data_IF_581800851063
#
_entry.id   IF_581800851063
#
_cell.length_a   1.000
_cell.length_b   1.000
_cell.length_c   1.000
_cell.angle_alpha   90.00
_cell.angle_beta   90.00
_cell.angle_gamma   90.00
#
_symmetry.space_group_name_H-M   'P 1'
#
loop_
_entity.id
_entity.type
_entity.pdbx_description
1 polymer ?
#
# COMPACT_ATOMS: atom_id res chain seq x y z
N UNK A 1 -16.41 -1.07 -5.88
CA UNK A 1 -15.56 -2.22 -5.85
C UNK A 1 -16.46 -3.25 -6.00
N UNK A 2 -18.07 -3.97 -5.20
CA UNK A 2 -18.36 -4.71 -5.82
C UNK A 2 -18.91 -4.53 -6.91
N UNK A 3 -18.53 -4.07 -7.84
CA UNK A 3 -19.08 -3.28 -9.43
C UNK A 3 -18.24 -3.44 -10.27
N UNK A 4 -16.88 -3.82 -9.96
CA UNK A 4 -15.69 -3.60 -10.34
C UNK A 4 -15.43 -5.14 -10.91
N UNK A 5 -15.25 -5.04 -12.54
CA UNK A 5 -14.82 -6.78 -13.22
C UNK A 5 -13.56 -6.96 -12.80
N UNK A 6 -12.73 -5.96 -12.38
CA UNK A 6 -11.06 -6.39 -12.32
C UNK A 6 -11.10 -6.94 -10.42
N UNK A 7 -11.97 -6.58 -9.58
CA UNK A 7 -12.08 -6.72 -8.32
C UNK A 7 -12.19 -8.11 -8.28
N UNK A 8 -13.90 -8.17 -9.41
CA UNK A 8 -14.46 -9.55 -9.08
C UNK A 8 -13.50 -10.91 -9.58
N UNK A 9 -13.40 -10.48 -10.61
CA UNK A 9 -11.98 -11.49 -11.55
C UNK A 9 -11.13 -11.93 -10.45
N UNK A 10 -10.13 -10.89 -10.40
CA UNK A 10 -9.18 -11.04 -9.26
C UNK A 10 -9.07 -12.00 -7.82
N UNK A 11 -10.58 -12.01 -7.17
CA UNK A 11 -10.48 -12.50 -5.81
C UNK A 11 -11.30 -13.82 -6.32
N UNK A 12 -11.13 -13.96 -7.57
CA UNK A 12 -11.46 -15.59 -7.85
C UNK A 12 -10.46 -16.61 -8.36
N UNK A 13 -9.49 -15.79 -9.12
CA UNK A 13 -8.39 -16.90 -9.26
C UNK A 13 -7.50 -17.10 -8.74
N UNK A 14 -7.58 -16.81 -7.47
CA UNK A 14 -6.95 -17.20 -6.15
C UNK A 14 -5.44 -16.42 -6.55
N UNK A 15 -5.16 -15.22 -7.14
CA UNK A 15 -4.10 -14.37 -6.89
C UNK A 15 -3.96 -13.69 -5.61
N UNK A 16 -2.90 -13.47 -4.96
CA UNK A 16 -2.41 -12.72 -3.84
C UNK A 16 -3.06 -10.89 -3.81
N UNK A 17 -3.81 -10.37 -5.15
CA UNK A 17 -3.64 -9.03 -5.49
C UNK A 17 -4.88 -8.63 -4.75
N UNK A 18 -6.06 -9.27 -4.81
CA UNK A 18 -7.19 -9.01 -3.53
C UNK A 18 -6.54 -8.88 -2.16
N UNK A 19 -5.57 -10.09 -1.37
CA UNK A 19 -5.06 -9.44 -0.35
C UNK A 19 -4.59 -8.43 0.27
N UNK A 20 -3.14 -8.12 -1.64
CA UNK A 20 -2.43 -6.51 -0.96
C UNK A 20 -3.23 -5.84 -1.10
N UNK A 21 -4.26 -5.23 -2.10
CA UNK A 21 -5.44 -3.87 -1.98
C UNK A 21 -6.10 -4.21 -0.83
N UNK A 22 -6.14 -5.18 -0.36
CA UNK A 22 -6.97 -5.62 1.00
C UNK A 22 -6.29 -4.20 2.23
N UNK A 23 -5.06 -5.09 2.22
CA UNK A 23 -4.35 -4.05 3.37
C UNK A 23 -3.75 -2.70 3.09
N UNK A 24 -3.33 -2.81 1.89
CA UNK A 24 -2.99 -1.43 0.70
C UNK A 24 -4.10 -0.38 1.49
N UNK A 25 -5.66 -0.58 1.16
CA UNK A 25 -6.57 0.01 1.32
C UNK A 25 -6.72 0.41 3.42
N UNK A 26 -6.45 -0.58 3.93
CA UNK A 26 -6.39 -1.10 5.36
C UNK A 26 -5.16 -0.10 6.10
N UNK A 27 -4.42 -0.14 5.59
CA UNK A 27 -3.06 0.93 5.91
C UNK A 27 -2.99 2.18 5.43
N UNK A 28 -3.75 2.59 3.95
CA UNK A 28 -4.25 4.02 3.88
C UNK A 28 -4.85 4.67 4.77
N UNK A 29 -6.01 4.07 5.04
CA UNK A 29 -7.26 4.18 6.24
C UNK A 29 -6.79 4.31 7.65
N UNK A 30 -5.93 3.67 8.09
CA UNK A 30 -5.84 4.15 9.42
C UNK A 30 -4.85 4.67 9.63
N UNK A 31 -3.82 5.35 8.76
CA UNK A 31 -3.03 6.01 8.55
C UNK A 31 -3.81 7.49 8.57
N UNK A 32 -4.71 7.71 7.92
CA UNK A 32 -5.61 8.96 7.75
C UNK A 32 -6.45 9.14 9.06
N UNK A 33 -6.81 8.04 9.79
CA UNK A 33 -7.05 8.21 11.01
C UNK A 33 -6.48 8.97 11.83
N UNK A 34 -4.92 8.16 12.52
CA UNK A 34 -3.74 8.52 12.88
C UNK A 34 -3.26 9.42 12.81
N UNK A 35 -3.31 10.47 11.47
CA UNK A 35 -2.98 11.94 11.24
C UNK A 35 -3.99 12.40 11.50
N UNK A 36 -5.37 12.46 11.58
CA UNK A 36 -6.50 13.09 12.17
C UNK A 36 -6.54 13.65 13.89
N UNK A 37 -5.85 11.95 14.64
CA UNK A 37 -5.85 11.74 16.02
C UNK A 37 -4.80 12.84 16.51
N UNK A 38 -3.89 12.53 15.79
CA UNK A 38 -2.27 13.15 15.92
C UNK A 38 -2.70 14.40 16.29
N UNK A 39 -3.54 15.24 15.20
CA UNK A 39 -4.06 16.50 14.63
C UNK A 39 -4.46 16.95 16.13
N UNK A 40 -5.93 16.35 16.24
CA UNK A 40 -6.71 16.64 17.73
C UNK A 40 -5.63 17.04 18.52
N UNK A 41 -4.63 15.77 18.99
CA UNK A 41 -4.05 15.32 20.27
C UNK A 41 -2.91 16.68 20.27
N UNK A 42 -2.70 16.99 19.16
CA UNK A 42 -1.58 18.13 19.20
C UNK A 42 -2.62 19.65 19.37
N UNK A 43 -3.36 19.54 19.38
CA UNK A 43 -4.19 21.39 19.20
C UNK A 43 -5.06 21.30 20.95
N UNK A 44 -4.75 19.92 21.90
CA UNK A 44 -5.01 19.76 22.81
C UNK A 44 -3.67 20.15 23.78
N UNK A 45 -2.50 20.69 23.15
CA UNK A 45 -1.37 21.17 23.92
C UNK A 45 -0.59 20.25 23.97
N UNK A 46 -0.66 18.41 24.42
CA UNK A 46 -0.28 17.92 24.48
C UNK A 46 1.43 17.69 24.28
N UNK A 47 2.68 17.48 25.34
CA UNK A 47 3.89 17.16 24.88
C UNK A 47 3.93 15.74 24.33
N UNK A 48 3.16 14.80 23.99
CA UNK A 48 3.89 13.63 23.80
C UNK A 48 2.36 12.92 23.34
N UNK A 49 2.84 12.19 22.26
CA UNK A 49 1.35 10.93 21.41
C UNK A 49 0.93 10.59 22.46
N UNK A 50 -0.92 10.32 22.73
CA UNK A 50 -1.71 9.92 23.21
C UNK A 50 -1.50 7.72 23.45
N UNK A 51 -1.63 7.08 24.57
CA UNK A 51 -1.94 5.92 24.09
C UNK A 51 -2.72 5.34 23.18
N UNK A 52 -3.92 6.19 22.95
CA UNK A 52 -4.44 5.74 22.06
C UNK A 52 -4.24 5.98 20.38
N UNK A 53 -3.28 7.25 20.64
CA UNK A 53 -2.54 7.22 18.93
C UNK A 53 -1.05 6.21 18.72
N UNK A 54 -0.68 6.04 19.89
CA UNK A 54 0.00 4.61 19.29
C UNK A 54 -0.32 3.53 19.33
N UNK A 55 -1.30 2.96 20.12
CA UNK A 55 -2.07 1.99 19.65
C UNK A 55 -2.83 1.66 18.37
N UNK A 56 -3.29 3.05 17.66
CA UNK A 56 -3.60 3.41 16.07
C UNK A 56 -2.21 3.02 15.41
N UNK A 57 -0.74 3.45 15.28
CA UNK A 57 0.08 3.31 15.29
C UNK A 57 0.80 1.91 14.59
N UNK A 58 0.38 1.42 16.06
CA UNK A 58 0.68 -0.15 16.44
C UNK A 58 -0.16 -1.18 15.40
N UNK A 59 -1.43 -0.50 15.48
CA UNK A 59 -2.19 -1.65 14.48
C UNK A 59 -1.74 -1.15 13.15
N UNK A 60 -1.68 0.00 12.42
CA UNK A 60 -1.30 0.23 11.05
C UNK A 60 -0.29 -0.03 10.89
N UNK A 61 1.07 -0.27 11.54
CA UNK A 61 2.28 -0.90 11.31
C UNK A 61 2.19 -2.07 11.21
N UNK A 62 1.07 -2.98 11.98
CA UNK A 62 1.03 -4.30 11.63
C UNK A 62 0.01 -4.87 10.35
N UNK A 63 -0.70 -3.71 10.01
CA UNK A 63 -1.73 -3.67 8.41
C UNK A 63 -0.58 -3.43 7.56
N UNK A 64 0.84 -2.79 7.67
CA UNK A 64 2.22 -2.65 6.86
C UNK A 64 2.68 -4.16 6.43
N UNK A 65 2.65 -4.50 7.84
CA UNK A 65 3.54 -5.45 7.81
C UNK A 65 3.11 -6.23 7.15
N UNK A 66 1.91 -7.07 7.20
CA UNK A 66 0.76 -7.76 6.40
C UNK A 66 0.89 -7.43 4.91
N UNK A 67 0.69 -6.14 4.74
CA UNK A 67 0.46 -5.78 3.18
C UNK A 67 2.17 -6.45 2.38
N UNK A 68 2.87 -5.98 3.04
CA UNK A 68 4.69 -6.25 3.02
C UNK A 68 4.64 -7.97 2.34
N UNK A 69 4.29 -8.36 3.84
CA UNK A 69 4.35 -9.83 3.58
C UNK A 69 3.57 -10.83 2.48
N UNK A 70 2.52 -10.07 1.79
CA UNK A 70 1.37 -10.58 0.98
C UNK A 70 1.92 -10.20 -0.63
N UNK A 71 2.27 -9.02 -0.32
CA UNK A 71 2.98 -8.57 -2.01
C UNK A 71 4.19 -7.50 -1.83
N UNK A 72 5.22 -7.38 -2.68
CA UNK A 72 6.13 -6.10 -2.55
C UNK A 72 5.03 -5.12 -2.64
N UNK A 73 4.21 -4.71 -3.39
CA UNK A 73 3.38 -3.62 -3.84
C UNK A 73 2.92 -2.80 -2.68
N UNK A 74 3.00 -3.71 -1.48
CA UNK A 74 3.06 -2.76 0.01
C UNK A 74 3.85 -2.43 0.57
N UNK A 75 4.79 -2.64 0.00
CA UNK A 75 6.18 -1.60 0.51
C UNK A 75 6.16 -0.31 -0.61
N UNK A 76 5.83 -0.53 -1.53
CA UNK A 76 5.75 1.04 -2.39
C UNK A 76 4.51 1.84 -1.84
N UNK A 77 3.12 1.20 -1.58
CA UNK A 77 2.20 1.73 -0.61
C UNK A 77 3.03 2.33 0.43
N UNK A 78 3.44 1.52 1.60
CA UNK A 78 4.23 1.97 2.33
C UNK A 78 5.26 3.67 2.63
N UNK A 79 5.95 3.90 1.45
CA UNK A 79 6.98 5.13 1.04
C UNK A 79 5.48 6.02 0.85
N UNK A 80 4.33 5.43 0.37
CA UNK A 80 3.57 6.89 -0.33
C UNK A 80 2.80 7.11 1.05
N UNK A 81 2.71 6.06 2.06
CA UNK A 81 2.56 7.00 3.47
C UNK A 81 3.38 7.74 4.28
N UNK A 82 4.66 7.04 3.95
CA UNK A 82 6.18 8.05 4.01
C UNK A 82 5.69 9.59 3.62
N UNK A 83 5.96 9.50 2.55
CA UNK A 83 5.31 10.82 1.78
C UNK A 83 4.08 11.65 2.54
N UNK A 84 2.98 10.58 2.81
CA UNK A 84 1.74 11.69 2.95
C UNK A 84 2.21 11.81 4.73
N UNK A 85 2.92 11.11 5.56
CA UNK A 85 3.57 11.27 6.72
C UNK A 85 4.12 12.73 6.90
N UNK A 86 5.43 12.86 6.00
CA UNK A 86 5.89 13.78 5.83
C UNK A 86 5.36 15.21 5.47
N UNK A 87 4.71 15.30 4.42
CA UNK A 87 3.74 16.27 4.17
C UNK A 87 2.86 16.93 4.98
N UNK A 88 2.34 16.45 6.05
CA UNK A 88 2.18 16.63 7.47
C UNK A 88 2.70 17.31 8.22
N UNK A 89 3.66 16.18 8.53
CA UNK A 89 4.56 16.72 9.31
C UNK A 89 5.09 18.92 8.77
N UNK A 90 5.25 18.54 7.70
CA UNK A 90 5.66 19.77 6.85
C UNK A 90 4.43 21.00 7.11
N UNK A 91 3.41 20.50 6.81
CA UNK A 91 1.85 21.98 7.17
C UNK A 91 2.08 21.74 8.68
N UNK A 92 2.56 20.99 9.16
CA UNK A 92 1.87 21.37 10.48
C UNK A 92 3.24 22.43 10.82
N UNK A 93 4.69 22.08 10.67
CA UNK A 93 5.85 23.57 10.44
C UNK A 93 5.19 24.58 10.25
N UNK A 94 4.55 24.46 8.84
CA UNK A 94 4.15 26.20 8.03
C UNK A 94 3.35 26.52 9.38
N UNK A 95 2.30 25.92 9.70
CA UNK A 95 1.23 26.13 11.24
C UNK A 95 1.74 27.35 12.21
N UNK A 96 3.20 25.98 12.28
CA UNK A 96 3.40 26.60 13.55
C UNK A 96 4.19 28.30 13.84
N UNK A 97 4.39 28.65 12.29
CA UNK A 97 5.47 30.00 12.45
C UNK A 97 3.96 31.12 13.65
N UNK A 98 2.83 30.57 13.09
CA UNK A 98 1.73 31.59 13.56
C UNK A 98 1.29 31.17 15.21
N UNK A 99 2.03 30.36 15.84
CA UNK A 99 1.01 29.09 17.35
C UNK A 99 2.11 28.59 17.67
N UNK A 100 3.05 29.12 18.62
CA UNK A 100 4.41 28.25 19.62
C UNK A 100 3.46 26.85 19.80
N UNK A 101 3.13 26.05 19.28
CA UNK A 101 3.37 24.61 19.77
C UNK A 101 4.05 23.96 19.99
N UNK A 102 4.01 22.71 21.15
CA UNK A 102 5.59 22.19 21.24
C UNK A 102 6.16 21.06 20.06
N UNK A 103 7.38 21.71 19.67
CA UNK A 103 8.12 20.23 18.65
C UNK A 103 8.20 19.32 19.33
N UNK A 104 8.58 19.59 20.79
CA UNK A 104 8.78 18.14 21.02
C UNK A 104 7.82 17.13 21.25
N UNK A 105 6.53 17.28 21.28
CA UNK A 105 5.35 16.22 20.37
C UNK A 105 5.67 15.64 18.90
N UNK A 106 6.00 16.31 18.43
CA UNK A 106 6.44 16.07 17.01
C UNK A 106 7.79 15.52 16.70
N UNK A 107 8.51 15.90 17.38
CA UNK A 107 9.62 14.74 17.29
C UNK A 107 9.25 13.64 17.96
N UNK A 108 8.50 13.43 19.49
CA UNK A 108 8.31 12.13 20.13
C UNK A 108 7.66 11.43 18.79
N UNK A 109 6.65 12.06 17.79
CA UNK A 109 5.90 11.46 17.23
C UNK A 109 6.66 10.86 15.74
N UNK A 110 7.69 11.14 15.50
CA UNK A 110 8.92 10.67 14.00
C UNK A 110 9.35 9.62 14.94
N UNK A 111 10.29 9.79 16.31
CA UNK A 111 10.77 8.63 17.15
C UNK A 111 9.58 7.59 16.91
N UNK A 112 8.87 7.60 17.22
CA UNK A 112 7.39 6.62 17.59
C UNK A 112 7.22 5.68 16.68
N UNK A 113 6.74 7.25 15.30
CA UNK A 113 6.62 6.52 13.83
C UNK A 113 7.52 5.72 13.43
N UNK A 114 8.94 6.60 13.45
CA UNK A 114 9.90 5.26 12.67
C UNK A 114 10.27 3.78 13.60
N UNK A 115 9.66 4.42 14.80
CA UNK A 115 10.33 2.49 15.52
C UNK A 115 9.53 1.23 14.80
N UNK A 116 8.13 2.12 15.39
CA UNK A 116 6.79 1.59 15.06
C UNK A 116 6.99 0.88 13.53
N UNK A 117 6.59 1.98 12.71
CA UNK A 117 6.94 1.64 10.88
C UNK A 117 8.06 0.87 10.23
N UNK A 118 8.79 0.76 11.38
CA UNK A 118 10.21 -0.11 10.86
C UNK A 118 10.84 -1.12 11.42
N UNK A 119 10.27 -1.05 12.86
CA UNK A 119 10.58 -2.68 13.50
C UNK A 119 9.43 -3.46 13.49
N UNK A 120 8.05 -3.15 13.25
CA UNK A 120 6.93 -3.57 13.39
C UNK A 120 6.63 -4.66 12.22
N UNK A 121 6.58 -3.62 10.29
CA UNK A 121 6.14 -4.79 9.70
C UNK A 121 7.94 -5.19 9.37
N UNK A 122 9.22 -4.97 10.05
CA UNK A 122 10.44 -6.04 9.16
C UNK A 122 9.70 -7.43 10.42
N UNK A 123 9.17 -7.16 11.42
CA UNK A 123 9.30 -8.42 12.31
C UNK A 123 8.12 -9.41 11.68
N UNK A 124 6.83 -8.42 11.22
CA UNK A 124 5.73 -9.54 10.68
C UNK A 124 6.55 -9.87 9.19
N UNK A 125 6.92 -9.26 8.08
CA UNK A 125 7.75 -10.37 6.95
C UNK A 125 8.75 -11.19 7.60
N UNK A 126 9.38 -10.76 8.88
CA UNK A 126 10.66 -12.00 8.80
C UNK A 126 9.65 -13.35 9.80
N UNK A 127 8.88 -13.35 10.32
CA UNK A 127 8.16 -14.35 10.83
C UNK A 127 6.93 -14.84 9.72
N UNK A 128 6.59 -13.93 8.70
CA UNK A 128 5.94 -14.75 7.00
C UNK A 128 6.76 -15.87 6.94
N UNK A 129 8.14 -15.99 7.09
CA UNK A 129 9.33 -17.01 6.45
C UNK A 129 9.17 -18.25 7.37
N UNK A 130 8.31 -17.93 8.70
CA UNK A 130 8.65 -19.58 9.29
C UNK A 130 7.89 -20.51 8.80
N UNK A 131 6.74 -20.63 7.87
CA UNK A 131 6.21 -21.87 6.80
C UNK A 131 7.69 -22.52 5.99
N UNK A 132 8.05 -21.48 5.11
CA UNK A 132 9.53 -21.90 4.21
C UNK A 132 9.96 -22.90 4.74
N UNK A 133 10.87 -21.56 5.94
CA UNK A 133 12.16 -22.22 6.71
C UNK A 133 11.95 -23.66 7.00
N UNK A 134 10.65 -23.90 7.91
CA UNK A 134 9.91 -25.41 8.29
C UNK A 134 10.39 -26.32 6.65
N UNK A 135 9.51 -26.15 5.73
CA UNK A 135 9.80 -26.93 4.63
C UNK A 135 11.18 -27.72 4.23
N UNK A 136 11.88 -26.44 4.15
CA UNK A 136 13.33 -26.06 3.45
C UNK A 136 13.86 -27.45 5.24
N UNK A 137 13.34 -26.93 6.16
CA UNK A 137 14.59 -27.49 7.12
C UNK A 137 15.45 -26.39 7.67
N UNK A 138 15.99 -25.72 7.49
CA UNK A 138 16.79 -24.47 7.95
C UNK A 138 16.54 -24.19 8.96
N UNK A 139 17.45 -23.61 9.84
CA UNK A 139 17.46 -23.28 11.03
C UNK A 139 17.79 -21.80 11.54
N UNK A 140 17.99 -20.87 10.60
CA UNK A 140 17.92 -19.46 10.79
C UNK A 140 17.23 -18.91 9.75
N UNK A 141 15.63 -18.36 10.43
CA UNK A 141 15.23 -17.69 9.79
C UNK A 141 15.47 -16.02 9.00
N UNK A 142 16.34 -15.61 9.59
CA UNK A 142 16.98 -14.24 8.96
C UNK A 142 17.51 -14.76 7.85
N UNK A 143 18.20 -15.92 7.48
CA UNK A 143 18.93 -16.18 6.22
C UNK A 143 17.77 -16.79 5.49
N UNK A 144 17.18 -17.41 5.60
CA UNK A 144 15.57 -18.17 4.75
C UNK A 144 14.71 -16.75 4.44
N UNK A 145 14.54 -15.53 5.17
CA UNK A 145 13.72 -14.34 4.53
C UNK A 145 14.83 -13.45 3.80
N UNK A 146 16.19 -13.26 3.83
CA UNK A 146 16.98 -12.43 3.04
C UNK A 146 17.79 -13.21 1.80
N UNK A 147 17.58 -14.70 1.57
CA UNK A 147 18.13 -15.47 0.38
C UNK A 147 17.16 -15.42 -0.38
N UNK A 148 15.64 -15.39 0.48
CA UNK A 148 13.99 -15.45 -0.21
C UNK A 148 14.05 -13.95 -1.18
N UNK A 149 14.15 -13.15 -0.29
CA UNK A 149 13.90 -11.61 -0.63
C UNK A 149 15.20 -11.22 -1.84
N UNK A 150 16.43 -11.71 -1.85
CA UNK A 150 17.39 -11.58 -2.76
C UNK A 150 16.99 -12.22 -4.13
N UNK A 151 16.38 -13.75 -4.29
CA UNK A 151 16.21 -14.58 -5.23
C UNK A 151 14.55 -13.63 -5.64
N UNK A 152 13.54 -13.14 -4.86
CA UNK A 152 12.64 -12.51 -5.47
C UNK A 152 13.13 -10.95 -6.49
N UNK A 153 14.10 -10.26 -5.61
CA UNK A 153 14.97 -9.48 -6.32
C UNK A 153 15.48 -9.77 -7.18
N UNK A 154 16.45 -10.63 -7.87
CA UNK A 154 17.13 -10.83 -9.27
C UNK A 154 15.72 -11.79 -10.17
N UNK A 155 15.07 -12.68 -9.68
CA UNK A 155 13.72 -12.62 -10.52
C UNK A 155 13.24 -11.56 -11.14
N UNK A 156 12.60 -10.99 -10.37
CA UNK A 156 12.19 -9.42 -11.46
C UNK A 156 13.20 -8.48 -11.81
N UNK A 157 14.39 -8.70 -11.88
CA UNK A 157 15.30 -7.57 -12.39
C UNK A 157 15.57 -8.64 -13.71
N UNK A 158 15.57 -10.15 -13.43
CA UNK A 158 16.32 -10.76 -14.76
C UNK A 158 14.84 -10.90 -15.67
N UNK A 159 13.85 -11.20 -15.40
CA UNK A 159 12.56 -11.19 -16.61
C UNK A 159 12.60 -10.05 -17.53
N UNK A 160 12.76 -10.78 -18.99
CA UNK A 160 12.82 -9.89 -20.10
C UNK A 160 11.66 -10.55 -20.62
N UNK A 161 10.76 -10.67 -20.18
CA UNK A 161 9.51 -11.92 -21.16
C UNK A 161 8.56 -11.18 -21.92
N UNK A 162 8.57 -10.92 -23.30
CA UNK A 162 7.66 -10.43 -24.04
C UNK A 162 6.07 -11.46 -24.34
N UNK A 163 5.23 -11.13 -23.78
CA UNK A 163 4.51 -11.94 -23.54
C UNK A 163 2.80 -11.01 -24.83
N UNK A 164 2.71 -12.42 -25.52
CA UNK A 164 1.88 -11.86 -27.04
C UNK A 164 0.84 -10.93 -26.27
N UNK A 165 0.02 -11.14 -24.95
CA UNK A 165 -1.01 -10.47 -24.56
C UNK A 165 -0.88 -9.29 -23.58
N UNK A 166 0.52 -8.91 -23.19
CA UNK A 166 0.94 -8.16 -22.55
C UNK A 166 0.06 -6.87 -22.87
N UNK A 167 -0.46 -6.23 -21.46
CA UNK A 167 -0.90 -5.26 -21.26
C UNK A 167 -0.68 -3.85 -20.58
N UNK A 168 0.27 -3.25 -21.35
CA UNK A 168 1.61 -1.93 -21.39
C UNK A 168 0.40 -1.16 -19.96
N UNK A 169 1.69 -0.55 -18.93
CA UNK A 169 1.19 0.36 -17.72
C UNK A 169 0.64 1.68 -18.28
N UNK A 170 0.85 2.33 -19.12
CA UNK A 170 0.22 3.53 -20.29
C UNK A 170 -0.92 3.29 -20.66
N UNK A 171 -1.59 2.18 -20.59
CA UNK A 171 -3.09 1.85 -20.94
C UNK A 171 -4.16 1.85 -19.72
N UNK A 172 -3.12 1.31 -18.81
CA UNK A 172 -4.18 1.07 -17.34
C UNK A 172 -4.98 2.11 -17.11
N UNK A 173 -4.35 3.35 -17.40
CA UNK A 173 -5.26 4.69 -16.30
C UNK A 173 -6.59 4.82 -17.39
N UNK A 174 -6.56 4.34 -18.70
CA UNK A 174 -8.30 4.67 -19.41
C UNK A 174 -8.54 2.99 -20.10
N UNK A 175 -8.04 1.85 -18.99
CA UNK A 175 -8.47 0.89 -19.06
C UNK A 175 -8.58 0.55 -20.66
N UNK A 176 -7.94 0.65 -21.27
CA UNK A 176 -8.21 0.41 -23.04
C UNK A 176 -7.38 -1.42 -23.34
N UNK A 177 -6.59 -2.10 -22.64
CA UNK A 177 -6.13 -3.07 -22.49
C UNK A 177 -6.49 -4.09 -21.54
N UNK A 178 -7.25 -5.32 -21.70
CA UNK A 178 -7.44 -6.19 -20.71
C UNK A 178 -5.75 -6.80 -20.27
N UNK A 179 -5.64 -7.29 -18.82
CA UNK A 179 -4.95 -8.19 -18.87
C UNK A 179 -5.36 -9.76 -18.63
N UNK A 180 -4.57 -10.71 -19.31
CA UNK A 180 -4.76 -11.97 -19.86
C UNK A 180 -4.36 -12.59 -18.80
N UNK A 181 -4.85 -13.01 -17.73
CA UNK A 181 -4.72 -13.83 -16.76
C UNK A 181 -4.26 -15.42 -16.68
N UNK A 182 -5.08 -15.84 -17.86
CA UNK A 182 -5.10 -17.47 -18.26
C UNK A 182 -5.89 -17.53 -19.66
N UNK A 183 -5.33 -18.83 -20.42
CA UNK A 183 -5.83 -19.28 -21.40
C UNK A 183 -5.02 -20.58 -21.93
N UNK A 184 -6.52 -21.41 -22.03
CA UNK A 184 -6.80 -22.58 -22.12
C UNK A 184 -6.96 -22.81 -23.56
N UNK A 185 -6.49 -23.66 -24.53
CA UNK A 185 -7.45 -24.48 -25.31
C UNK A 185 -7.96 -26.22 -24.94
N UNK A 186 -9.38 -25.46 -25.17
CA UNK A 186 -10.41 -26.53 -25.08
C UNK A 186 -10.71 -27.57 -26.74
N UNK A 187 -10.29 -28.60 -26.50
CA UNK A 187 -10.49 -28.84 -27.88
C UNK A 187 -9.51 -27.65 -29.34
N UNK A 188 -9.87 -28.54 -30.35
CA UNK A 188 -9.21 -27.57 -31.88
C UNK A 188 -9.88 -26.54 -31.86
N UNK A 189 -11.38 -25.96 -31.85
CA UNK A 189 -11.81 -25.03 -31.81
C UNK A 189 -12.31 -24.20 -30.88
N UNK A 190 -11.97 -23.80 -29.86
CA UNK A 190 -12.26 -24.02 -28.72
C UNK A 190 -11.41 -22.90 -27.64
N UNK A 191 -11.35 -21.78 -27.17
CA UNK A 191 -10.19 -21.46 -26.24
C UNK A 191 -11.17 -20.93 -25.14
N UNK A 192 -10.32 -21.34 -23.88
CA UNK A 192 -10.76 -20.54 -22.70
C UNK A 192 -9.96 -19.31 -22.28
N UNK A 193 -11.09 -18.33 -22.07
CA UNK A 193 -9.82 -17.13 -22.10
C UNK A 193 -10.52 -16.60 -20.31
N UNK A 194 -9.15 -16.32 -19.30
CA UNK A 194 -9.83 -15.61 -18.33
C UNK A 194 -9.17 -13.86 -18.63
N UNK A 195 -9.52 -13.28 -18.70
CA UNK A 195 -9.68 -11.36 -18.84
C UNK A 195 -9.34 -10.67 -17.96
N UNK A 196 -8.59 -9.92 -17.12
CA UNK A 196 -9.24 -8.72 -16.24
C UNK A 196 -8.91 -7.61 -16.82
N UNK A 197 -10.25 -6.63 -16.72
CA UNK A 197 -10.41 -5.16 -16.95
C UNK A 197 -10.97 -4.34 -16.11
N UNK A 198 -10.75 -3.57 -15.82
CA UNK A 198 -11.75 -2.19 -14.90
C UNK A 198 -13.05 -2.35 -15.34
N UNK A 199 -14.21 -1.93 -14.40
CA UNK A 199 -15.30 -1.37 -15.04
C UNK A 199 -15.15 -0.23 -15.87
N UNK A 200 -15.42 0.32 -17.34
CA UNK A 200 -14.88 1.69 -17.73
C UNK A 200 -16.08 3.11 -17.13
N UNK A 201 -16.85 2.47 -16.61
CA UNK A 201 -18.04 3.29 -16.01
C UNK A 201 -17.17 4.20 -14.78
N UNK A 202 -16.57 3.14 -14.00
CA UNK A 202 -16.21 3.08 -13.06
C UNK A 202 -14.68 4.33 -12.75
N UNK A 203 -13.91 3.63 -13.66
CA UNK A 203 -12.48 4.02 -13.86
C UNK A 203 -12.67 5.57 -14.52
N UNK A 204 -13.27 5.51 -15.98
CA UNK A 204 -13.38 6.79 -15.79
C UNK A 204 -14.13 7.90 -15.28
N UNK A 205 -14.89 7.65 -14.71
CA UNK A 205 -15.53 8.46 -13.66
C UNK A 205 -14.74 8.85 -12.50
N UNK A 206 -13.97 7.67 -12.08
CA UNK A 206 -12.52 8.01 -10.78
C UNK A 206 -12.16 9.22 -11.70
N UNK A 207 -11.16 8.88 -12.86
CA UNK A 207 -10.16 9.64 -13.01
C UNK A 207 -10.78 11.11 -13.27
N UNK A 208 -11.88 11.52 -13.76
CA UNK A 208 -13.30 13.00 -13.73
C UNK A 208 -12.87 13.11 -12.41
N UNK A 209 -12.90 12.41 -11.34
CA UNK A 209 -13.60 12.98 -9.99
C UNK A 209 -11.40 13.38 -9.47
N UNK A 210 -11.01 12.55 -9.82
CA UNK A 210 -9.43 12.68 -9.32
C UNK A 210 -8.91 14.09 -9.98
N UNK A 211 -9.25 14.43 -11.48
CA UNK A 211 -9.04 15.96 -11.37
C UNK A 211 -9.50 17.06 -11.23
N UNK A 212 -11.14 16.46 -10.74
CA UNK A 212 -11.88 17.32 -10.08
C UNK A 212 -11.31 17.50 -8.95
N UNK A 213 -10.96 16.84 -8.30
CA UNK A 213 -10.53 17.25 -6.66
C UNK A 213 -9.21 17.41 -6.37
N UNK A 214 -8.40 17.27 -7.60
CA UNK A 214 -6.79 18.71 -7.40
C UNK A 214 -7.64 20.11 -8.16
N UNK A 215 -8.13 20.05 -8.81
CA UNK A 215 -8.49 21.69 -9.18
C UNK A 215 -9.45 21.97 -7.97
N UNK A 216 -10.26 21.39 -7.49
CA UNK A 216 -11.26 21.74 -5.80
C UNK A 216 -9.97 22.49 -4.81
N UNK A 217 -8.75 21.52 -4.89
CA UNK A 217 -7.79 21.75 -3.65
C UNK A 217 -6.80 23.18 -4.25
N UNK A 218 -6.59 23.04 -5.68
CA UNK A 218 -5.76 24.22 -6.11
C UNK A 218 -6.45 25.54 -5.90
N UNK A 219 -7.87 25.65 -6.15
CA UNK A 219 -8.64 26.80 -5.91
C UNK A 219 -8.85 26.84 -4.57
N UNK A 220 -8.76 26.03 -3.52
CA UNK A 220 -8.86 26.43 -1.81
C UNK A 220 -7.75 26.93 -1.63
N UNK A 221 -6.64 26.37 -2.34
CA UNK A 221 -5.63 27.10 -1.92
C UNK A 221 -5.25 28.61 -2.33
N UNK A 222 -5.57 28.98 -3.44
CA UNK A 222 -5.55 30.49 -3.63
C UNK A 222 -6.99 31.59 -2.63
N UNK A 223 -7.70 30.80 -1.86
CA UNK A 223 -8.56 32.09 -1.61
C UNK A 223 -8.22 31.62 0.37
#
# INVERSE_FOLDING_TARGET
LSMDFMHFTLSRIATLDSLAAFFILLMITLLIYGLKLADRVLAEGRKAPSMKLVAWMILDGFAVGMGVSTKWTGFYAMLAMAVCFLFFIGTWFRKQKKNRKPVRYVVTLCIEGLGIYSLLPLGVYLLSFIPQMKAEGARNLWEVMWNGSLYMLNFHSEIVFKHPYESPWYTWPLDLVPLMDAGDFIGEDKVSLIATFGNPLIWWAGIAAFFYLICRVVRKRDR
#
